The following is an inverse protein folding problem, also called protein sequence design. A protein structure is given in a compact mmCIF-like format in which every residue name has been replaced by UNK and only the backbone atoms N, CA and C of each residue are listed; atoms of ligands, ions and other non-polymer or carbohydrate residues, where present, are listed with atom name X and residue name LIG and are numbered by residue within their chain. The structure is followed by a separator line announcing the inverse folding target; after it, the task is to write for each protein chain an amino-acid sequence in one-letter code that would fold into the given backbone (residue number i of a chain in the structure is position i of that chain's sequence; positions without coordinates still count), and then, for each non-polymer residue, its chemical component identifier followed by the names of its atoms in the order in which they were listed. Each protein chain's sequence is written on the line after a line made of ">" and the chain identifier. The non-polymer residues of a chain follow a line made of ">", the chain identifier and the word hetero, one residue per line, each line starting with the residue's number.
data_IF_257371909450
#
_entry.id   IF_257371909450
#
_cell.length_a   1.000
_cell.length_b   1.000
_cell.length_c   1.000
_cell.angle_alpha   90.00
_cell.angle_beta   90.00
_cell.angle_gamma   90.00
#
_symmetry.space_group_name_H-M   'P 1'
#
loop_
_entity.id
_entity.type
_entity.pdbx_description
1 polymer ?
#
# COMPACT_ATOMS: atom_id res chain seq x y z
N UNK A 1 -3.56 -12.55 20.99
CA UNK A 1 -3.84 -11.46 20.82
C UNK A 1 -3.80 -11.51 19.38
N UNK A 2 -3.97 -10.61 18.81
CA UNK A 2 -4.40 -10.88 17.30
C UNK A 2 -3.80 -9.60 17.04
N UNK A 3 -2.61 -9.46 17.13
CA UNK A 3 -1.85 -8.29 16.22
C UNK A 3 -1.75 -8.30 15.27
N UNK A 4 -2.61 -7.38 14.26
CA UNK A 4 -2.85 -7.13 13.07
C UNK A 4 -1.22 -6.82 12.79
N UNK A 5 -0.20 -7.39 11.62
CA UNK A 5 1.24 -6.92 11.13
C UNK A 5 1.23 -5.84 10.61
N UNK A 6 0.19 -5.08 10.01
CA UNK A 6 -0.44 -4.08 9.63
C UNK A 6 -1.40 -2.84 10.31
N UNK A 7 -1.72 -3.19 11.28
CA UNK A 7 -2.29 -2.53 11.78
C UNK A 7 -2.49 -0.61 11.71
N UNK A 8 -1.05 -0.26 12.02
CA UNK A 8 -0.78 0.93 11.54
C UNK A 8 -0.45 1.54 9.79
N UNK A 9 -1.43 0.74 9.07
CA UNK A 9 -0.88 0.84 7.83
C UNK A 9 -2.54 2.11 7.68
N UNK A 10 -1.69 2.90 6.75
CA UNK A 10 -3.00 3.91 6.34
C UNK A 10 -2.81 4.19 4.69
N UNK A 11 -4.18 4.56 4.24
CA UNK A 11 -4.27 4.83 2.74
C UNK A 11 -2.64 5.61 2.54
N UNK A 12 -2.29 4.72 0.93
CA UNK A 12 -0.77 6.06 0.35
C UNK A 12 0.48 5.34 1.36
N UNK A 13 0.30 4.45 2.00
CA UNK A 13 1.53 3.93 2.78
C UNK A 13 2.11 2.83 1.59
N UNK A 14 3.38 2.61 1.32
CA UNK A 14 4.00 1.96 0.36
C UNK A 14 4.68 0.57 0.90
N UNK A 15 4.47 -0.71 0.26
CA UNK A 15 5.03 -1.59 1.08
C UNK A 15 6.12 -2.39 -0.20
N UNK A 16 6.35 -3.30 0.39
CA UNK A 16 7.42 -4.04 -0.66
C UNK A 16 7.15 -5.52 -0.27
N UNK A 17 7.07 -6.07 -1.55
CA UNK A 17 6.52 -8.08 -0.85
C UNK A 17 8.15 -7.78 -1.53
N UNK A 18 9.33 -8.89 -0.84
CA UNK A 18 10.37 -9.04 -0.81
C UNK A 18 10.37 -10.76 -1.44
N UNK A 19 9.40 -11.22 -1.38
CA UNK A 19 9.19 -12.57 -1.74
C UNK A 19 9.39 -12.61 -3.28
N UNK A 20 8.06 -11.37 -3.97
CA UNK A 20 8.26 -11.73 -5.49
C UNK A 20 8.69 -10.28 -5.67
N UNK A 21 9.40 -9.51 -5.33
CA UNK A 21 9.67 -8.06 -5.75
C UNK A 21 8.63 -6.96 -5.85
N UNK A 22 7.80 -7.37 -5.62
CA UNK A 22 6.40 -6.58 -6.00
C UNK A 22 6.43 -5.51 -5.11
N UNK A 23 5.86 -4.33 -5.66
CA UNK A 23 5.11 -3.37 -4.68
C UNK A 23 3.49 -3.02 -4.48
N UNK A 24 3.66 -2.52 -3.33
CA UNK A 24 1.72 -2.09 -3.12
C UNK A 24 1.67 -1.04 -2.40
N UNK A 25 0.13 -0.73 -2.37
CA UNK A 25 -0.38 0.80 -1.78
C UNK A 25 -1.06 0.60 -1.25
N UNK A 26 -1.44 0.70 -0.20
CA UNK A 26 -2.87 0.90 0.70
C UNK A 26 -3.66 1.76 -0.07
N UNK A 27 -4.81 1.26 -0.41
CA UNK A 27 -5.94 2.09 -0.55
C UNK A 27 -7.26 1.10 -0.02
N UNK A 28 -8.04 2.12 1.01
CA UNK A 28 -9.17 2.15 1.12
C UNK A 28 -8.81 0.46 2.68
N UNK A 29 -8.00 0.60 2.62
CA UNK A 29 -7.70 -0.46 3.84
C UNK A 29 -7.38 -1.76 3.00
N UNK A 30 -6.48 -1.86 2.03
CA UNK A 30 -6.49 -3.58 1.35
C UNK A 30 -4.84 -2.78 0.71
N UNK A 31 -4.24 -3.74 0.49
CA UNK A 31 -3.20 -3.59 -0.12
C UNK A 31 -3.27 -3.73 -2.04
N UNK A 32 -3.12 -2.75 -2.63
CA UNK A 32 -3.25 -2.70 -4.18
C UNK A 32 -2.12 -3.21 -4.84
N UNK A 33 -2.11 -4.03 -5.64
CA UNK A 33 -0.52 -4.34 -6.08
C UNK A 33 -0.77 -2.80 -7.62
N UNK A 34 0.50 -1.90 -7.45
CA UNK A 34 0.91 -0.87 -8.24
C UNK A 34 0.51 -1.15 -9.29
N UNK A 35 1.18 -2.83 -10.22
CA UNK A 35 1.44 -3.07 -11.43
C UNK A 35 -0.51 -3.53 -12.07
N UNK A 36 -0.71 -4.08 -11.32
CA UNK A 36 -1.65 -5.31 -11.63
C UNK A 36 -3.17 -4.82 -11.25
N UNK A 37 -3.23 -3.75 -10.21
CA UNK A 37 -3.79 -3.67 -9.45
C UNK A 37 -4.85 -4.39 -8.55
N UNK A 38 -4.23 -4.98 -8.52
CA UNK A 38 -4.58 -6.48 -7.81
C UNK A 38 -4.94 -6.26 -6.10
N UNK A 39 -5.64 -6.85 -5.62
CA UNK A 39 -5.48 -5.86 -4.15
C UNK A 39 -5.82 -7.56 -3.45
N UNK A 40 -5.43 -7.07 -2.37
CA UNK A 40 -5.46 -7.97 -0.78
C UNK A 40 -6.01 -7.64 -0.02
N UNK A 41 -6.30 -8.39 1.32
CA UNK A 41 -6.70 -7.87 2.38
C UNK A 41 -5.54 -7.58 2.99
N UNK A 42 -5.14 -6.73 4.32
CA UNK A 42 -4.46 -6.03 5.23
C UNK A 42 -3.89 -7.13 5.41
N UNK A 43 -4.49 -8.58 5.92
CA UNK A 43 -3.55 -9.06 7.12
C UNK A 43 -3.84 -10.17 6.41
N UNK A 44 -3.54 -10.36 5.07
CA UNK A 44 -3.33 -11.54 4.39
C UNK A 44 -1.49 -11.92 4.06
N UNK A 45 -0.88 -10.57 3.50
CA UNK A 45 0.15 -10.67 3.68
C UNK A 45 1.17 -10.78 4.76
N UNK A 46 2.79 -11.38 4.95
CA UNK A 46 2.99 -11.52 6.35
C UNK A 46 4.83 -10.92 6.26
N UNK A 47 5.41 -10.88 5.26
CA UNK A 47 6.39 -10.20 4.97
C UNK A 47 6.14 -8.61 4.08
N UNK A 48 5.31 -7.96 4.11
CA UNK A 48 5.26 -6.77 3.57
C UNK A 48 6.51 -5.89 3.98
N UNK A 49 7.12 -5.19 3.57
CA UNK A 49 7.85 -4.10 4.62
C UNK A 49 7.58 -2.61 3.92
N UNK A 50 7.06 -2.02 4.83
CA UNK A 50 7.01 -0.72 4.45
C UNK A 50 8.43 0.16 3.85
N UNK A 51 8.05 0.60 3.39
CA UNK A 51 8.62 1.58 2.18
C UNK A 51 8.60 2.68 2.04
N UNK A 52 7.46 3.16 2.02
CA UNK A 52 7.25 4.84 1.86
C UNK A 52 5.92 5.09 1.85
N UNK A 53 5.69 6.43 1.64
CA UNK A 53 4.16 6.86 1.61
C UNK A 53 3.68 7.50 0.53
N UNK A 54 2.92 8.12 -0.42
CA UNK A 54 2.25 8.50 -1.21
C UNK A 54 1.41 9.04 -0.51
N UNK A 55 1.11 10.44 -1.20
CA UNK A 55 -0.19 11.40 -1.00
C UNK A 55 -1.10 11.22 -2.33
N UNK A 56 -1.35 10.41 -2.71
CA UNK A 56 -1.84 10.11 -4.07
C UNK A 56 -2.88 11.83 -4.05
N UNK A 57 -3.64 11.46 -3.48
CA UNK A 57 -4.88 12.61 -3.85
C UNK A 57 -4.02 14.23 -4.15
N UNK A 58 -2.73 14.52 -3.39
CA UNK A 58 -2.04 16.08 -3.23
C UNK A 58 -1.49 15.73 -4.88
N UNK A 59 -0.93 14.91 -5.07
CA UNK A 59 -0.11 14.28 -6.02
C UNK A 59 -1.36 14.30 -7.22
N UNK A 60 -2.14 14.44 -7.56
CA UNK A 60 -3.21 13.94 -8.55
C UNK A 60 -3.93 15.72 -8.58
N UNK A 61 -4.01 15.89 -7.59
CA UNK A 61 -4.23 17.23 -7.59
C UNK A 61 -3.52 18.42 -7.81
N UNK A 62 -1.97 18.30 -7.22
CA UNK A 62 -1.19 19.06 -8.20
C UNK A 62 -0.96 18.84 -9.52
N UNK A 63 -0.67 18.05 -10.23
CA UNK A 63 -1.01 18.08 -12.06
C UNK A 63 -2.21 17.98 -12.10
N UNK A 64 -3.57 17.89 -11.73
CA UNK A 64 -4.38 18.61 -12.22
C UNK A 64 -4.64 19.74 -12.14
N UNK A 65 -3.42 20.95 -12.04
CA UNK A 65 -3.79 21.91 -12.12
C UNK A 65 -2.87 22.37 -13.07
N UNK A 66 -2.44 21.53 -14.04
CA UNK A 66 -1.85 21.99 -14.88
C UNK A 66 -3.01 22.24 -16.18
#
# INVERSE_FOLDING_TARGET
>A
MDERKYQDAVDGDIYFNPVFGDLWIVENGKFVKINDRYDIPLDEPEHFIKVGHAEWPKIQNTYGNF
#
